data_IF_403629023709
#
_entry.id   IF_403629023709
#
_cell.length_a   1.000
_cell.length_b   1.000
_cell.length_c   1.000
_cell.angle_alpha   90.00
_cell.angle_beta   90.00
_cell.angle_gamma   90.00
#
_symmetry.space_group_name_H-M   'P 1'
#
loop_
_entity.id
_entity.type
_entity.pdbx_description
1 polymer ?
#
# COMPACT_ATOMS: atom_id res chain seq x y z
N UNK A 1 -0.51 -3.41 -23.99
CA UNK A 1 0.61 -2.77 -23.03
C UNK A 1 1.95 -1.94 -23.56
N UNK A 2 1.28 -0.48 -23.26
CA UNK A 2 2.35 0.76 -24.43
C UNK A 2 3.50 0.70 -23.79
N UNK A 3 4.54 1.12 -24.35
CA UNK A 3 6.22 1.88 -23.58
C UNK A 3 6.20 2.64 -22.55
N UNK A 4 4.89 3.55 -22.28
CA UNK A 4 4.37 4.38 -21.48
C UNK A 4 4.87 3.93 -19.91
N UNK A 5 3.74 2.77 -19.86
CA UNK A 5 3.49 1.86 -18.54
C UNK A 5 4.44 1.16 -18.11
N UNK A 6 5.28 0.41 -19.02
CA UNK A 6 6.48 -0.05 -18.58
C UNK A 6 7.76 0.99 -17.89
N UNK A 7 7.42 2.09 -18.33
CA UNK A 7 8.65 2.95 -18.13
C UNK A 7 8.12 3.73 -16.76
N UNK A 8 6.94 3.93 -16.30
CA UNK A 8 5.95 4.42 -15.43
C UNK A 8 6.18 3.23 -14.24
N UNK A 9 6.17 2.13 -14.72
CA UNK A 9 6.35 0.85 -14.11
C UNK A 9 7.82 1.11 -12.67
N UNK A 10 8.90 0.93 -14.27
CA UNK A 10 10.06 1.14 -13.66
C UNK A 10 10.38 2.18 -13.09
N UNK A 11 10.33 3.63 -13.30
CA UNK A 11 10.02 4.31 -12.26
C UNK A 11 9.96 5.00 -11.04
N UNK A 12 8.99 3.72 -10.64
CA UNK A 12 7.84 3.39 -9.46
C UNK A 12 9.02 2.27 -8.96
N UNK A 13 9.52 1.51 -9.58
CA UNK A 13 10.52 0.12 -8.68
C UNK A 13 11.96 0.95 -8.70
N UNK A 14 12.60 1.76 -8.79
CA UNK A 14 14.01 2.09 -8.99
C UNK A 14 13.49 3.64 -7.93
N UNK A 15 12.33 4.57 -7.69
CA UNK A 15 12.06 4.91 -6.40
C UNK A 15 11.83 4.16 -5.19
N UNK A 16 10.82 2.86 -4.96
CA UNK A 16 10.87 1.76 -3.88
C UNK A 16 12.47 1.39 -3.51
N UNK A 17 13.52 1.16 -4.60
CA UNK A 17 14.72 0.28 -3.94
C UNK A 17 15.66 1.51 -3.23
N UNK A 18 15.53 3.01 -3.64
CA UNK A 18 16.23 3.85 -2.92
C UNK A 18 15.76 4.10 -1.72
N UNK A 19 14.42 3.77 -0.88
CA UNK A 19 14.33 3.87 0.17
C UNK A 19 14.14 2.88 1.00
N UNK A 20 15.03 1.05 0.47
CA UNK A 20 14.38 0.30 1.38
C UNK A 20 13.39 -0.33 1.48
N UNK A 21 12.36 0.26 0.36
CA UNK A 21 10.89 -0.78 0.26
C UNK A 21 11.34 -2.22 -0.61
N UNK A 22 10.64 -2.76 -0.39
CA UNK A 22 10.23 -4.37 -1.13
C UNK A 22 9.31 -4.14 -1.74
N UNK A 23 9.32 -4.68 -3.18
CA UNK A 23 8.25 -5.01 -3.71
C UNK A 23 7.46 -6.08 -3.39
N UNK A 24 5.96 -5.53 -3.14
CA UNK A 24 4.68 -6.78 -2.73
C UNK A 24 5.12 -8.02 -3.72
N UNK A 25 5.24 -8.19 -4.55
CA UNK A 25 5.29 -9.68 -5.48
C UNK A 25 5.98 -10.68 -5.04
N UNK A 26 7.07 -9.83 -4.11
CA UNK A 26 8.38 -10.70 -3.65
C UNK A 26 8.13 -10.87 -1.96
N UNK A 27 7.18 -10.79 -1.69
CA UNK A 27 7.09 -10.97 -0.36
C UNK A 27 6.32 -11.99 0.14
N UNK A 28 6.45 -12.76 1.31
CA UNK A 28 5.92 -13.43 1.73
C UNK A 28 4.56 -13.13 2.71
N UNK A 29 3.69 -13.77 2.99
CA UNK A 29 2.74 -13.87 3.90
C UNK A 29 2.89 -14.30 5.61
N UNK A 30 2.71 -13.16 6.28
CA UNK A 30 3.22 -13.72 8.05
C UNK A 30 4.75 -12.84 8.00
N UNK A 31 5.39 -12.26 6.97
CA UNK A 31 6.58 -11.41 7.35
C UNK A 31 6.28 -10.40 7.31
N UNK A 32 7.30 -9.03 8.17
CA UNK A 32 7.79 -7.96 8.47
C UNK A 32 8.03 -7.56 7.10
N UNK A 33 7.20 -5.99 6.30
CA UNK A 33 7.53 -5.38 4.91
C UNK A 33 7.44 -3.97 5.46
N UNK A 34 8.60 -3.51 4.53
CA UNK A 34 8.41 -2.06 4.33
C UNK A 34 8.06 -2.05 2.40
N UNK A 35 6.94 -1.44 2.58
CA UNK A 35 6.12 -1.44 1.17
C UNK A 35 6.03 0.32 0.37
N UNK A 36 6.34 0.59 -0.79
CA UNK A 36 5.54 1.93 -1.37
C UNK A 36 5.29 1.91 -2.59
N UNK A 37 4.24 2.55 -2.41
CA UNK A 37 3.26 3.07 -3.43
C UNK A 37 2.87 3.96 -3.79
N UNK A 38 0.97 3.46 -4.54
CA UNK A 38 0.55 5.06 -4.74
C UNK A 38 -1.01 4.52 -4.32
N UNK A 39 -1.83 5.27 -3.51
CA UNK A 39 -3.04 4.99 -3.09
C UNK A 39 -4.31 5.35 -4.20
N UNK A 40 -4.76 4.15 -4.39
CA UNK A 40 -5.71 3.66 -5.48
C UNK A 40 -7.50 4.45 -5.04
N UNK A 41 -7.78 4.18 -3.77
CA UNK A 41 -8.68 3.84 -3.46
C UNK A 41 -8.97 4.03 -1.76
N UNK A 42 -9.69 4.48 -1.69
CA UNK A 42 -9.79 4.22 0.02
C UNK A 42 -11.32 4.45 0.27
N UNK A 43 -11.89 3.54 1.11
CA UNK A 43 -13.05 2.61 1.72
C UNK A 43 -13.38 2.99 2.85
N UNK A 44 -14.19 3.51 3.53
CA UNK A 44 -14.64 3.60 5.14
C UNK A 44 -15.63 2.64 5.27
N UNK A 45 -15.65 2.34 6.69
CA UNK A 45 -16.94 2.04 7.33
C UNK A 45 -17.00 2.97 8.60
N UNK A 46 -18.11 3.81 8.43
CA UNK A 46 -17.98 4.93 9.74
C UNK A 46 -18.82 4.18 10.90
N UNK A 47 -19.46 3.16 10.96
CA UNK A 47 -20.51 2.63 11.71
C UNK A 47 -19.45 1.46 12.76
N UNK A 48 -18.85 0.33 11.89
CA UNK A 48 -18.00 -0.37 12.47
C UNK A 48 -16.57 -0.09 12.64
N UNK A 49 -16.23 1.04 12.29
CA UNK A 49 -15.46 2.39 12.70
C UNK A 49 -13.68 1.75 11.86
N UNK A 50 -13.79 1.63 11.03
CA UNK A 50 -12.71 1.11 10.21
C UNK A 50 -12.37 1.84 8.83
N UNK A 51 -11.52 1.94 8.44
CA UNK A 51 -10.95 2.63 7.53
C UNK A 51 -10.04 1.56 6.33
N UNK A 52 -10.61 1.27 5.39
CA UNK A 52 -9.47 0.97 3.93
C UNK A 52 -8.85 1.86 3.35
N UNK A 53 -7.58 1.31 2.54
CA UNK A 53 -6.73 2.42 2.06
C UNK A 53 -6.19 1.29 0.67
N UNK A 54 -6.85 0.90 -0.22
CA UNK A 54 -5.55 0.21 -1.39
C UNK A 54 -4.71 0.83 -2.26
N UNK A 55 -3.59 0.61 -1.94
CA UNK A 55 -2.10 1.06 -2.32
C UNK A 55 -1.08 -0.28 -3.31
N UNK A 56 -1.38 0.38 -4.31
CA UNK A 56 -0.43 -0.09 -5.36
C UNK A 56 1.16 0.07 -5.58
N UNK A 57 1.83 -0.65 -5.46
CA UNK A 57 3.46 -0.19 -5.51
C UNK A 57 3.99 -0.93 -7.38
N UNK A 58 3.20 -1.08 -8.11
CA UNK A 58 3.58 -1.19 -9.27
C UNK A 58 3.84 -2.91 -10.14
N UNK A 59 4.01 -4.28 -8.36
CA UNK A 59 4.09 -5.24 -8.65
C UNK A 59 2.98 -6.01 -7.92
N UNK A 60 1.56 -5.51 -7.38
CA UNK A 60 0.32 -5.38 -7.14
C UNK A 60 -0.57 -4.85 -6.15
N UNK A 61 -1.04 -4.98 -5.80
CA UNK A 61 -2.00 -4.68 -4.89
C UNK A 61 -2.27 -5.24 -2.94
N UNK A 62 -1.90 -4.52 -2.21
CA UNK A 62 -2.32 -4.74 -0.62
C UNK A 62 -3.17 -3.72 -0.06
N UNK A 63 -4.51 -4.62 0.10
CA UNK A 63 -5.10 -3.53 1.68
C UNK A 63 -4.23 -3.16 2.59
N UNK A 64 -4.32 -2.08 3.53
CA UNK A 64 -4.03 -1.65 4.36
C UNK A 64 -5.53 -1.27 5.24
N UNK A 65 -5.63 -1.71 6.50
CA UNK A 65 -6.63 -1.22 6.99
C UNK A 65 -6.43 -1.12 8.75
N UNK A 66 -6.64 0.06 8.92
CA UNK A 66 -6.86 0.70 10.34
C UNK A 66 -8.44 0.84 10.76
N UNK A 67 -7.92 -0.03 11.94
CA UNK A 67 -9.22 -0.25 13.05
C UNK A 67 -9.33 0.91 13.92
N UNK A 68 -10.47 0.69 14.37
CA UNK A 68 -11.24 2.34 15.19
C UNK A 68 -11.15 3.28 14.93
N UNK A 69 -10.47 3.94 12.90
CA UNK A 69 -10.33 4.91 12.62
C UNK A 69 -11.16 4.98 11.27
N UNK A 70 -12.63 5.51 11.36
CA UNK A 70 -13.22 6.01 10.06
C UNK A 70 -12.51 6.55 8.76
N UNK A 71 -11.74 7.49 9.52
CA UNK A 71 -10.92 8.89 8.50
C UNK A 71 -9.62 9.43 8.74
N UNK A 72 -8.84 9.47 7.85
CA UNK A 72 -6.91 9.98 7.74
C UNK A 72 -7.05 10.75 7.01
N UNK A 73 -6.84 12.00 7.14
CA UNK A 73 -7.26 13.46 5.97
C UNK A 73 -6.31 12.99 5.51
N UNK A 74 -4.48 12.64 5.82
CA UNK A 74 -3.19 12.54 4.93
C UNK A 74 -3.73 11.81 3.76
N UNK A 75 -4.45 10.93 3.66
CA UNK A 75 -4.71 9.75 3.50
C UNK A 75 -5.41 9.99 2.08
N UNK A 76 -5.12 10.20 0.70
CA UNK A 76 -5.87 10.59 -0.45
C UNK A 76 -5.54 9.54 -1.70
N UNK A 77 -6.42 9.14 -2.52
CA UNK A 77 -5.89 8.52 -4.06
C UNK A 77 -5.11 9.31 -4.85
N UNK A 78 -4.04 8.90 -5.59
CA UNK A 78 -2.71 9.60 -6.39
C UNK A 78 -1.69 9.30 -5.06
N UNK A 79 -2.11 9.65 -3.98
CA UNK A 79 -0.77 10.05 -3.04
C UNK A 79 0.38 8.94 -2.87
N UNK A 80 1.41 9.13 -3.18
CA UNK A 80 2.39 8.11 -2.51
C UNK A 80 2.71 7.68 -1.06
N UNK A 81 2.70 6.48 -0.78
CA UNK A 81 2.72 6.24 0.41
C UNK A 81 3.99 5.35 0.92
N UNK A 82 4.72 5.58 1.99
CA UNK A 82 5.41 4.17 2.54
C UNK A 82 4.92 3.48 3.59
N UNK A 83 4.57 2.43 3.60
CA UNK A 83 3.95 1.53 4.82
C UNK A 83 5.11 0.62 5.15
N UNK A 84 4.82 0.42 6.83
CA UNK A 84 5.66 -0.46 7.43
C UNK A 84 4.96 -1.70 7.80
N UNK A 85 4.66 -2.80 7.79
CA UNK A 85 3.94 -3.61 8.73
C UNK A 85 4.06 -4.80 8.93
N UNK A 86 2.99 -6.05 9.20
CA UNK A 86 3.05 -7.45 8.76
C UNK A 86 2.04 -7.56 7.75
N UNK A 87 2.71 -7.98 6.92
CA UNK A 87 2.00 -8.87 5.59
C UNK A 87 1.11 -9.86 5.81
N UNK A 88 -0.23 -9.89 5.74
CA UNK A 88 -0.88 -11.23 5.79
C UNK A 88 -1.71 -11.54 4.59
N UNK A 89 -2.54 -12.62 4.56
CA UNK A 89 -3.20 -12.87 3.67
C UNK A 89 -4.56 -13.04 4.33
N UNK A 90 -5.63 -12.65 3.34
CA UNK A 90 -7.14 -12.50 3.71
C UNK A 90 -8.03 -13.32 2.11
N UNK A 91 -8.26 -14.09 2.57
CA UNK A 91 -8.96 -14.95 1.22
C UNK A 91 -8.09 -14.77 -0.07
N UNK A 92 -6.97 -14.91 -0.07
CA UNK A 92 -5.98 -14.61 -1.33
C UNK A 92 -5.47 -13.16 -1.48
N UNK A 93 -5.99 -12.22 -0.58
CA UNK A 93 -5.60 -10.59 -1.02
C UNK A 93 -4.72 -10.11 0.17
N UNK A 94 -3.38 -9.54 -0.51
CA UNK A 94 -2.49 -9.30 0.59
C UNK A 94 -2.82 -8.30 1.69
N UNK A 95 -2.84 -7.94 3.01
CA UNK A 95 -3.84 -7.35 3.32
C UNK A 95 -2.60 -6.95 4.94
N UNK A 96 -2.50 -5.40 5.41
CA UNK A 96 -1.85 -5.07 6.57
C UNK A 96 -2.75 -4.30 7.46
N UNK A 97 -2.86 -5.10 8.53
CA UNK A 97 -3.86 -4.35 9.28
C UNK A 97 -2.86 -3.38 10.49
N UNK A 98 -3.47 -2.44 10.79
CA UNK A 98 -2.72 -0.86 11.56
C UNK A 98 -1.49 -1.04 10.94
N UNK A 99 -1.18 -0.24 9.83
CA UNK A 99 0.66 -0.63 9.49
C UNK A 99 0.67 0.99 10.10
N UNK A 100 1.92 1.40 9.81
CA UNK A 100 2.92 2.15 10.37
C UNK A 100 2.79 3.09 8.63
N UNK A 101 3.07 4.16 9.00
CA UNK A 101 2.33 4.81 7.26
C UNK A 101 3.52 6.46 7.41
N UNK A 102 3.88 6.53 6.72
CA UNK A 102 4.23 7.85 5.63
C UNK A 102 3.79 8.69 4.83
N UNK A 103 3.02 9.44 4.38
CA UNK A 103 3.20 10.07 2.87
C UNK A 103 4.40 10.91 2.04
N UNK A 104 4.96 10.63 1.09
CA UNK A 104 6.20 10.67 0.41
C UNK A 104 5.43 12.15 -0.29
N UNK A 105 6.20 12.79 0.08
CA UNK A 105 6.23 14.22 -1.19
C UNK A 105 5.70 13.89 -2.65
#
# INVERSE_FOLDING_TARGET
>A
MTPIEELEATELIQRAEDSGAQQLARCEPRSRVTLRGEIVSITSDAENGWLQAEVNDGSGTVRLIWMGRSRLECLMPGRHIRVAGRLADEDGNPVIYNPDFEIIP
#
